data_IF_241101683121
#
_entry.id   IF_241101683121
#
_cell.length_a   1.000
_cell.length_b   1.000
_cell.length_c   1.000
_cell.angle_alpha   90.00
_cell.angle_beta   90.00
_cell.angle_gamma   90.00
#
_symmetry.space_group_name_H-M   'P 1'
#
loop_
_entity.id
_entity.type
_entity.pdbx_description
1 polymer ?
#
# COMPACT_ATOMS: atom_id res chain seq x y z
N UNK A 1 -17.75 -4.95 29.20
CA UNK A 1 -16.91 -4.56 27.81
C UNK A 1 -16.62 -3.21 27.74
N UNK A 2 -15.62 -3.47 27.94
CA UNK A 2 -14.48 -2.18 28.01
C UNK A 2 -14.72 -1.25 26.45
N UNK A 3 -15.24 0.11 26.44
CA UNK A 3 -14.77 1.03 25.46
C UNK A 3 -13.47 0.99 25.17
N UNK A 4 -13.49 0.49 23.72
CA UNK A 4 -12.16 0.99 22.92
C UNK A 4 -12.22 2.14 22.18
N UNK A 5 -11.00 2.85 22.55
CA UNK A 5 -10.81 4.09 22.30
C UNK A 5 -9.99 4.08 20.65
N UNK A 6 -11.35 4.56 20.08
CA UNK A 6 -10.59 4.05 18.32
C UNK A 6 -10.05 5.46 18.31
N UNK A 7 -10.07 6.71 18.79
CA UNK A 7 -9.52 8.01 18.37
C UNK A 7 -8.04 7.78 18.64
N UNK A 8 -7.53 7.09 19.30
CA UNK A 8 -6.48 6.62 19.20
C UNK A 8 -5.48 5.50 19.02
N UNK A 9 -6.16 4.30 17.91
CA UNK A 9 -5.47 3.04 17.76
C UNK A 9 -5.23 3.41 16.12
N UNK A 10 -4.26 2.29 15.87
CA UNK A 10 -3.55 2.47 14.56
C UNK A 10 -4.22 1.68 13.52
N UNK A 11 -4.85 2.14 12.13
CA UNK A 11 -5.65 1.75 11.27
C UNK A 11 -5.38 0.49 11.01
N UNK A 12 -4.06 -0.09 10.72
CA UNK A 12 -3.64 -1.51 11.02
C UNK A 12 -4.69 -2.65 12.01
N UNK A 13 -4.33 -1.94 13.10
CA UNK A 13 -4.98 -2.72 14.35
C UNK A 13 -6.51 -2.30 14.40
N UNK A 14 -6.81 -1.50 13.73
CA UNK A 14 -8.26 -1.26 13.69
C UNK A 14 -9.10 -2.37 12.75
N UNK A 15 -8.15 -2.46 11.40
CA UNK A 15 -8.33 -3.57 10.69
C UNK A 15 -8.39 -5.15 10.98
N UNK A 16 -7.58 -5.62 11.54
CA UNK A 16 -7.35 -6.78 12.16
C UNK A 16 -7.96 -7.09 13.57
N UNK A 17 -8.50 -6.05 13.91
CA UNK A 17 -9.99 -6.39 15.18
C UNK A 17 -11.04 -6.29 14.71
N UNK A 18 -11.01 -5.91 13.04
CA UNK A 18 -12.47 -5.92 12.47
C UNK A 18 -12.94 -7.28 11.70
N UNK A 19 -11.65 -8.22 11.36
CA UNK A 19 -11.11 -8.86 10.51
C UNK A 19 -11.48 -10.23 11.38
N UNK A 20 -11.07 -9.97 12.92
CA UNK A 20 -11.00 -10.88 14.43
C UNK A 20 -12.63 -11.20 14.65
N UNK A 21 -13.55 -10.17 14.80
CA UNK A 21 -14.90 -9.52 15.23
C UNK A 21 -16.13 -10.16 13.79
N UNK A 22 -15.52 -10.18 12.95
CA UNK A 22 -16.57 -10.13 11.88
C UNK A 22 -15.60 -10.31 10.72
N UNK A 23 -15.35 -11.18 9.57
CA UNK A 23 -14.32 -11.76 8.66
C UNK A 23 -15.34 -11.73 7.64
N UNK A 24 -16.08 -11.66 7.41
CA UNK A 24 -17.47 -11.59 6.37
C UNK A 24 -17.77 -10.33 6.20
N UNK A 25 -17.49 -8.82 7.02
CA UNK A 25 -17.62 -8.31 7.00
C UNK A 25 -17.73 -7.57 5.58
N UNK A 26 -18.20 -6.47 4.63
CA UNK A 26 -17.96 -5.97 3.43
C UNK A 26 -16.82 -4.99 3.94
N UNK A 27 -15.66 -4.74 3.12
CA UNK A 27 -14.89 -3.72 3.33
C UNK A 27 -14.94 -3.10 2.25
N UNK A 28 -15.14 -3.41 1.02
CA UNK A 28 -14.97 -2.91 -0.81
C UNK A 28 -15.53 -3.59 -1.60
N UNK A 29 -16.29 -2.62 -2.70
CA UNK A 29 -16.42 -3.44 -3.99
C UNK A 29 -15.50 -2.88 -5.31
N UNK A 30 -14.35 -3.92 -5.26
CA UNK A 30 -13.44 -3.17 -6.43
C UNK A 30 -13.84 -3.97 -7.93
N UNK A 31 -13.96 -3.23 -8.95
CA UNK A 31 -14.33 -3.96 -10.47
C UNK A 31 -13.37 -4.95 -10.74
N UNK A 32 -13.81 -6.21 -11.43
CA UNK A 32 -12.96 -7.65 -11.14
C UNK A 32 -12.06 -7.20 -12.87
N UNK A 33 -12.46 -6.54 -13.59
CA UNK A 33 -11.33 -5.81 -14.54
C UNK A 33 -11.36 -4.29 -14.28
N UNK A 34 -9.71 -4.20 -14.84
CA UNK A 34 -9.31 -3.05 -14.90
C UNK A 34 -9.19 -2.13 -15.46
N UNK A 35 -9.77 -2.68 -16.91
CA UNK A 35 -10.29 -1.99 -18.20
C UNK A 35 -11.75 -1.92 -18.62
N UNK A 36 -12.35 -2.37 -17.80
CA UNK A 36 -14.13 -2.27 -18.06
C UNK A 36 -14.65 -2.81 -17.03
N UNK A 37 -16.36 -2.08 -16.35
CA UNK A 37 -17.26 -2.69 -15.46
C UNK A 37 -18.22 -3.74 -16.05
N UNK A 38 -17.94 -3.99 -17.31
CA UNK A 38 -19.20 -4.99 -17.65
C UNK A 38 -19.17 -6.63 -16.86
N UNK A 39 -17.41 -6.76 -16.41
CA UNK A 39 -17.44 -7.70 -15.69
C UNK A 39 -17.64 -8.14 -14.20
N UNK A 40 -18.36 -6.66 -13.65
CA UNK A 40 -18.99 -6.55 -12.30
C UNK A 40 -17.72 -6.45 -11.54
N UNK A 41 -18.13 -6.39 -9.97
CA UNK A 41 -17.58 -5.92 -8.96
C UNK A 41 -16.90 -7.25 -8.52
N UNK A 42 -16.03 -7.44 -7.29
CA UNK A 42 -15.63 -8.47 -6.27
C UNK A 42 -15.55 -7.81 -5.55
N UNK A 43 -16.53 -8.28 -4.65
CA UNK A 43 -16.00 -8.25 -3.00
C UNK A 43 -15.02 -8.23 -2.37
N UNK A 44 -15.15 -7.62 -1.12
CA UNK A 44 -13.64 -7.82 -0.71
C UNK A 44 -14.28 -7.64 1.13
N UNK A 45 -14.11 -8.53 1.54
CA UNK A 45 -14.04 -8.74 3.23
C UNK A 45 -12.97 -8.33 3.75
N UNK A 46 -13.70 -8.00 5.26
CA UNK A 46 -12.49 -7.01 5.97
C UNK A 46 -11.49 -8.44 6.29
N UNK A 47 -11.85 -9.83 6.68
CA UNK A 47 -10.97 -11.45 6.66
C UNK A 47 -10.03 -11.26 5.01
N UNK A 48 -10.46 -10.68 4.19
CA UNK A 48 -9.75 -10.76 3.14
C UNK A 48 -8.62 -9.45 3.39
N UNK A 49 -9.49 -8.50 3.25
CA UNK A 49 -8.54 -7.10 3.50
C UNK A 49 -7.33 -7.49 4.70
N UNK A 50 -7.50 -7.84 5.48
CA UNK A 50 -6.74 -7.88 6.31
C UNK A 50 -5.35 -8.99 6.22
N UNK A 51 -5.73 -10.49 5.50
CA UNK A 51 -5.18 -11.20 4.68
C UNK A 51 -4.10 -10.31 3.76
N UNK A 52 -4.36 -9.74 3.11
CA UNK A 52 -3.72 -9.07 1.93
C UNK A 52 -3.20 -8.26 2.45
N UNK A 53 -3.23 -7.18 3.73
CA UNK A 53 -2.37 -6.32 3.95
C UNK A 53 -0.90 -7.20 4.49
N UNK A 54 -1.65 -8.41 5.32
CA UNK A 54 -0.69 -9.42 5.91
C UNK A 54 0.64 -9.78 5.10
N UNK A 55 -0.08 -10.25 3.63
CA UNK A 55 0.44 -10.67 2.45
C UNK A 55 1.38 -10.05 2.21
N UNK A 56 1.40 -8.85 1.97
CA UNK A 56 1.86 -7.63 1.31
C UNK A 56 3.31 -7.02 2.64
N UNK A 57 2.99 -6.85 3.68
CA UNK A 57 4.00 -7.03 4.56
C UNK A 57 5.17 -8.22 5.00
N UNK A 58 4.47 -9.05 4.65
CA UNK A 58 5.64 -10.18 4.15
C UNK A 58 6.32 -10.65 3.11
N UNK A 59 5.52 -9.77 1.93
CA UNK A 59 6.54 -9.78 0.79
C UNK A 59 7.46 -9.04 0.53
N UNK A 60 7.04 -7.67 1.40
CA UNK A 60 7.93 -6.79 1.55
C UNK A 60 9.05 -6.96 2.32
N UNK A 61 9.04 -7.71 3.89
CA UNK A 61 10.05 -7.97 4.41
C UNK A 61 11.04 -9.07 3.75
N UNK A 62 10.15 -10.16 3.13
CA UNK A 62 11.20 -11.43 2.45
C UNK A 62 12.18 -10.54 0.95
N UNK A 63 11.56 -9.66 0.28
CA UNK A 63 11.74 -9.09 -0.77
C UNK A 63 12.99 -8.03 -0.58
N UNK A 64 12.30 -6.99 0.75
CA UNK A 64 13.28 -5.78 0.33
C UNK A 64 14.59 -5.94 1.60
N UNK A 65 13.67 -7.21 2.43
CA UNK A 65 14.39 -7.06 4.22
C UNK A 65 14.20 -6.41 5.03
N UNK A 66 14.60 -6.17 6.13
CA UNK A 66 14.07 -5.23 7.53
C UNK A 66 14.31 -4.21 6.86
N UNK A 67 13.53 -2.75 7.08
CA UNK A 67 13.84 -1.46 6.81
C UNK A 67 15.18 -1.04 7.66
N UNK A 68 15.86 -0.39 6.74
CA UNK A 68 16.61 0.86 7.70
C UNK A 68 15.81 1.81 7.48
N UNK A 69 15.94 2.72 8.53
CA UNK A 69 15.59 3.68 8.56
C UNK A 69 14.27 4.19 7.92
N UNK A 70 13.21 3.99 8.00
CA UNK A 70 11.73 4.20 7.38
C UNK A 70 12.07 4.31 6.00
N UNK A 71 12.51 3.88 5.23
CA UNK A 71 13.04 3.93 3.37
C UNK A 71 11.58 3.84 3.26
N UNK A 72 11.33 4.96 2.18
CA UNK A 72 10.42 5.16 1.13
C UNK A 72 10.32 4.22 -0.23
N UNK A 73 8.66 3.48 -0.13
CA UNK A 73 8.86 2.82 -1.36
C UNK A 73 7.65 3.71 -2.22
N UNK A 74 8.18 3.65 -3.38
CA UNK A 74 6.41 4.57 -4.16
C UNK A 74 6.48 3.54 -5.26
N UNK A 75 4.94 3.39 -5.13
CA UNK A 75 4.32 2.55 -6.26
C UNK A 75 3.58 3.56 -6.93
N UNK A 76 3.65 3.23 -8.67
CA UNK A 76 3.20 3.26 -9.54
C UNK A 76 1.71 2.54 -10.31
N UNK A 77 1.35 1.98 -10.46
CA UNK A 77 0.21 1.35 -10.59
C UNK A 77 -1.41 2.02 -10.85
N UNK A 78 -2.26 1.10 -11.02
CA UNK A 78 -3.70 1.31 -10.74
C UNK A 78 -4.79 1.32 -9.70
N UNK A 79 -5.35 2.52 -9.88
CA UNK A 79 -6.11 2.44 -8.39
C UNK A 79 -6.72 1.18 -8.30
N UNK A 80 -6.68 0.06 -7.38
CA UNK A 80 -7.18 -1.06 -6.74
C UNK A 80 -6.61 -1.28 -5.25
N UNK A 81 -7.32 -2.65 -4.96
CA UNK A 81 -7.23 -2.51 -3.62
C UNK A 81 -5.12 -2.73 -2.91
N UNK A 82 -4.16 -2.80 -3.97
CA UNK A 82 -3.10 -2.96 -3.80
C UNK A 82 -2.88 -1.37 -2.84
N UNK A 83 -3.54 -0.47 -3.17
CA UNK A 83 -3.54 0.54 -2.80
C UNK A 83 -3.53 0.88 -1.12
N UNK A 84 -4.73 0.61 -1.09
CA UNK A 84 -4.85 0.71 0.46
C UNK A 84 -4.44 -0.15 1.31
N UNK A 85 -4.08 -1.32 0.54
CA UNK A 85 -3.55 -2.68 1.27
C UNK A 85 -2.17 -2.73 1.81
N UNK A 86 -1.19 -1.33 0.29
CA UNK A 86 0.25 -1.65 0.36
C UNK A 86 0.59 -0.53 1.30
N UNK A 87 -0.34 0.93 1.84
CA UNK A 87 -0.47 1.63 2.81
C UNK A 87 -0.42 0.92 3.95
N UNK A 88 -1.15 -0.48 4.21
CA UNK A 88 -1.15 -0.93 5.73
C UNK A 88 -0.01 -1.59 5.75
N UNK A 89 0.17 -2.40 5.02
CA UNK A 89 1.49 -3.26 4.42
C UNK A 89 2.36 -2.97 4.86
N UNK A 90 3.16 -1.72 3.88
CA UNK A 90 4.43 -1.38 4.47
C UNK A 90 4.47 -0.49 6.16
N UNK A 91 2.85 0.06 6.37
CA UNK A 91 2.61 0.18 7.82
C UNK A 91 3.73 -0.85 8.32
N UNK A 92 3.19 -1.66 8.46
CA UNK A 92 3.60 -3.19 9.15
C UNK A 92 4.94 -3.58 9.36
N UNK A 93 5.61 -3.88 7.77
CA UNK A 93 6.57 -3.74 7.35
C UNK A 93 8.06 -2.72 8.15
N UNK A 94 7.25 -1.88 8.60
CA UNK A 94 8.04 -0.29 8.60
C UNK A 94 8.86 0.71 7.60
N UNK A 95 7.95 0.36 6.35
CA UNK A 95 8.13 0.93 5.35
C UNK A 95 7.30 1.97 5.17
N UNK A 96 7.91 3.33 4.68
CA UNK A 96 6.90 4.03 3.83
C UNK A 96 6.32 4.26 3.18
N UNK A 97 5.18 4.52 2.36
CA UNK A 97 4.66 4.53 0.78
C UNK A 97 4.61 5.93 0.15
N UNK A 98 5.12 5.85 -0.99
CA UNK A 98 4.76 7.44 -2.07
C UNK A 98 4.12 6.58 -2.77
N UNK A 99 2.59 6.86 -2.70
CA UNK A 99 1.49 6.90 -4.01
C UNK A 99 1.77 7.68 -5.15
N UNK A 100 2.11 7.49 -6.63
CA UNK A 100 2.00 8.65 -7.41
C UNK A 100 1.34 8.02 -8.61
N UNK A 101 0.60 8.89 -9.46
CA UNK A 101 -0.10 8.63 -10.19
C UNK A 101 0.30 8.23 -11.46
N UNK A 102 0.70 7.30 -12.53
CA UNK A 102 0.96 6.87 -13.66
C UNK A 102 1.11 7.82 -14.29
N UNK A 103 0.03 8.53 -14.68
CA UNK A 103 -0.14 9.76 -15.66
C UNK A 103 1.04 10.93 -15.92
N UNK A 104 1.84 11.35 -14.49
CA UNK A 104 2.85 12.04 -13.93
C UNK A 104 4.06 11.85 -15.48
N UNK A 105 4.01 12.99 -15.77
CA UNK A 105 5.30 12.85 -16.77
C UNK A 105 6.59 12.25 -16.27
N UNK A 106 7.90 11.85 -17.23
CA UNK A 106 9.23 11.32 -16.77
C UNK A 106 9.87 12.45 -15.63
N UNK A 107 9.68 13.52 -15.71
CA UNK A 107 10.28 14.52 -15.59
C UNK A 107 9.63 14.51 -14.10
N UNK A 108 7.99 14.83 -14.04
CA UNK A 108 7.99 15.17 -13.09
C UNK A 108 7.95 13.78 -11.53
N UNK A 109 8.04 12.82 -12.50
CA UNK A 109 8.29 11.36 -11.73
C UNK A 109 9.39 11.63 -11.07
N UNK A 110 10.80 11.63 -11.78
CA UNK A 110 11.96 11.91 -11.37
C UNK A 110 12.16 12.89 -10.30
N UNK A 111 11.33 13.64 -10.04
CA UNK A 111 11.41 15.50 -9.52
C UNK A 111 11.09 14.79 -8.04
N UNK A 112 9.75 13.89 -7.78
CA UNK A 112 9.42 14.03 -6.91
C UNK A 112 9.99 12.34 -6.00
N UNK A 113 10.33 11.27 -6.92
CA UNK A 113 10.98 10.41 -6.78
C UNK A 113 12.43 10.55 -6.11
N UNK A 114 13.08 12.02 -6.49
CA UNK A 114 14.40 12.55 -5.97
C UNK A 114 14.30 13.33 -4.50
N UNK A 115 13.26 14.26 -4.24
CA UNK A 115 13.16 14.75 -3.53
C UNK A 115 12.34 13.44 -2.26
N UNK A 116 11.84 12.64 -2.52
CA UNK A 116 11.84 11.70 -1.12
C UNK A 116 12.86 10.42 -1.09
N UNK A 117 13.75 11.26 -1.48
CA UNK A 117 15.02 10.06 -1.58
C UNK A 117 14.35 8.53 -1.75
N UNK A 118 13.40 8.16 -2.86
CA UNK A 118 12.94 6.73 -2.90
C UNK A 118 14.18 6.10 -3.80
N UNK A 119 14.38 5.10 -3.55
CA UNK A 119 15.27 4.04 -4.09
C UNK A 119 14.49 2.74 -5.19
N UNK A 120 13.39 2.81 -4.37
CA UNK A 120 12.69 1.43 -4.86
C UNK A 120 11.33 1.54 -5.39
N UNK A 121 11.37 1.42 -6.40
CA UNK A 121 9.63 1.10 -7.46
C UNK A 121 8.90 0.34 -7.24
N UNK A 122 7.89 0.03 -6.65
CA UNK A 122 6.76 -0.70 -6.64
C UNK A 122 5.98 -0.69 -8.31
N UNK A 123 6.09 -1.83 -8.93
CA UNK A 123 5.34 -1.80 -10.16
C UNK A 123 4.29 -2.90 -10.19
N UNK A 124 2.88 -3.10 -10.51
CA UNK A 124 2.05 -4.18 -11.16
C UNK A 124 2.52 -4.96 -12.17
N UNK A 125 2.45 -6.19 -12.26
CA UNK A 125 2.47 -7.23 -13.29
C UNK A 125 1.14 -6.77 -14.44
N UNK A 126 1.57 -6.91 -15.73
CA UNK A 126 3.04 -6.46 -16.10
C UNK A 126 3.54 -5.45 -16.29
N UNK A 127 4.78 -4.66 -16.17
CA UNK A 127 5.26 -3.55 -15.64
C UNK A 127 4.74 -2.76 -16.69
N UNK A 128 4.33 -1.21 -16.55
CA UNK A 128 3.80 -0.77 -17.70
C UNK A 128 5.12 0.18 -18.27
N UNK A 129 4.71 0.64 -19.52
CA UNK A 129 5.82 1.21 -20.34
C UNK A 129 6.42 2.46 -19.88
N UNK A 130 5.16 3.58 -18.80
CA UNK A 130 6.05 4.28 -18.64
C UNK A 130 6.80 4.32 -17.19
N UNK A 131 6.89 2.98 -16.50
CA UNK A 131 7.92 2.68 -15.66
C UNK A 131 9.38 2.67 -16.09
N UNK A 132 9.57 1.57 -17.17
CA UNK A 132 10.58 1.70 -18.28
C UNK A 132 10.79 2.73 -18.76
N UNK A 133 10.64 3.75 -18.97
CA UNK A 133 10.93 5.25 -19.07
C UNK A 133 11.77 5.85 -17.65
N UNK A 134 10.75 5.49 -17.14
CA UNK A 134 11.28 6.15 -15.63
C UNK A 134 12.78 5.32 -15.14
N UNK A 135 12.50 4.50 -15.62
CA UNK A 135 13.88 3.54 -14.96
C UNK A 135 14.97 3.98 -16.18
N UNK A 136 15.23 3.89 -17.70
CA UNK A 136 15.89 4.43 -18.62
C UNK A 136 16.29 6.19 -18.12
N UNK A 137 15.53 6.69 -17.50
CA UNK A 137 15.90 7.81 -17.26
C UNK A 137 16.83 8.05 -15.96
N UNK A 138 16.45 7.25 -14.42
CA UNK A 138 17.05 6.96 -13.62
C UNK A 138 17.16 5.53 -13.46
N UNK A 139 18.69 5.49 -13.78
CA UNK A 139 19.30 4.50 -13.83
C UNK A 139 19.61 3.37 -11.95
N UNK A 140 19.26 5.05 -10.94
CA UNK A 140 20.01 4.30 -9.69
C UNK A 140 18.49 3.68 -8.90
N UNK A 141 17.37 3.76 -9.78
CA UNK A 141 16.38 3.05 -9.30
C UNK A 141 16.41 1.83 -9.40
N UNK A 142 15.13 0.66 -8.53
CA UNK A 142 15.63 -0.47 -8.21
C UNK A 142 13.93 -0.75 -8.85
N UNK A 143 13.47 -1.53 -9.28
CA UNK A 143 12.04 -1.70 -9.80
C UNK A 143 11.81 -3.10 -9.07
N UNK A 144 10.51 -3.34 -8.22
CA UNK A 144 10.23 -4.30 -7.61
C UNK A 144 8.57 -4.93 -8.25
N UNK A 145 8.45 -5.86 -8.76
CA UNK A 145 6.62 -6.30 -8.98
C UNK A 145 6.30 -6.60 -7.61
N UNK A 146 5.01 -6.23 -7.78
CA UNK A 146 4.07 -6.28 -6.28
C UNK A 146 2.95 -7.58 -6.97
N UNK A 147 2.73 -7.91 -5.73
CA UNK A 147 1.76 -9.10 -5.91
C UNK A 147 0.58 -8.97 -6.38
N UNK A 148 -0.08 -9.51 -7.53
CA UNK A 148 -1.40 -9.50 -7.81
C UNK A 148 -2.36 -8.99 -7.19
N UNK A 149 -3.32 -8.62 -7.57
CA UNK A 149 -4.58 -8.39 -6.89
C UNK A 149 -5.14 -9.88 -5.96
N UNK A 150 -5.42 -10.95 -7.31
CA UNK A 150 -5.79 -12.39 -7.20
C UNK A 150 -4.79 -12.87 -6.11
N UNK A 151 -3.52 -12.49 -6.01
CA UNK A 151 -2.54 -13.28 -5.31
C UNK A 151 -2.45 -12.90 -3.90
N UNK A 152 -2.70 -11.05 -3.53
CA UNK A 152 -3.18 -10.79 -2.23
C UNK A 152 -3.93 -11.68 -1.33
N UNK A 153 -5.21 -11.86 -2.17
CA UNK A 153 -6.22 -12.69 -1.97
C UNK A 153 -6.46 -13.80 -1.65
N UNK A 154 -6.00 -14.72 -2.37
CA UNK A 154 -5.37 -16.02 -2.28
C UNK A 154 -4.30 -16.49 -0.65
N UNK A 155 -3.73 -15.87 -0.34
CA UNK A 155 -3.41 -16.23 1.24
C UNK A 155 -4.18 -15.78 2.09
N UNK A 156 -4.82 -16.79 2.62
CA UNK A 156 -5.39 -16.88 3.81
C UNK A 156 -4.81 -17.39 5.05
N UNK A 157 -4.54 -16.19 6.16
CA UNK A 157 -3.81 -16.55 7.78
C UNK A 157 -2.76 -16.36 8.15
N UNK A 158 -1.81 -16.12 7.36
CA UNK A 158 -0.76 -15.73 7.98
C UNK A 158 -0.82 -14.25 8.52
N UNK A 159 -0.36 -14.10 9.58
CA UNK A 159 -0.33 -12.90 10.33
C UNK A 159 0.93 -12.15 10.03
N UNK A 160 0.86 -10.90 10.17
CA UNK A 160 2.57 -10.20 10.01
C UNK A 160 2.38 -9.86 12.01
N UNK A 161 3.72 -9.97 12.28
CA UNK A 161 3.20 -9.28 13.67
C UNK A 161 3.46 -7.78 13.68
N UNK A 162 2.93 -7.15 14.47
CA UNK A 162 2.43 -5.90 14.61
C UNK A 162 2.15 -5.16 15.96
N UNK A 163 2.87 -5.00 17.10
CA UNK A 163 2.72 -4.61 18.29
C UNK A 163 3.00 -3.17 18.45
N UNK A 164 2.51 -2.56 17.58
CA UNK A 164 2.61 -1.11 17.96
C UNK A 164 1.02 -0.55 18.44
N UNK A 165 0.88 0.04 19.56
CA UNK A 165 -0.48 -0.13 20.12
C UNK A 165 -0.81 1.35 20.41
N UNK A 166 -0.50 2.60 19.94
CA UNK A 166 -1.11 3.85 19.81
C UNK A 166 -0.23 4.87 19.25
N UNK A 167 -0.91 5.95 18.38
CA UNK A 167 -0.32 7.06 17.64
C UNK A 167 0.10 7.76 18.82
N UNK A 168 0.24 7.58 20.39
CA UNK A 168 0.91 8.72 20.91
C UNK A 168 2.56 8.47 21.16
N UNK A 169 3.24 6.81 20.59
CA UNK A 169 3.75 6.60 20.66
C UNK A 169 4.89 6.18 19.62
N UNK A 170 4.31 7.32 18.46
CA UNK A 170 4.93 7.19 17.08
C UNK A 170 5.42 8.88 17.12
N UNK A 171 6.59 8.77 17.97
CA UNK A 171 7.72 10.65 17.52
C UNK A 171 8.26 10.00 16.59
N UNK A 172 7.73 9.60 15.35
CA UNK A 172 8.75 9.73 13.95
C UNK A 172 7.66 10.73 12.96
N UNK A 173 7.97 11.83 12.56
CA UNK A 173 6.60 12.59 12.08
C UNK A 173 6.20 11.89 10.71
N UNK A 174 6.57 10.54 10.00
CA UNK A 174 6.31 9.58 9.39
C UNK A 174 5.11 9.28 8.78
N UNK A 175 4.31 9.22 9.79
CA UNK A 175 2.70 8.58 9.72
C UNK A 175 1.60 9.66 8.86
N UNK A 176 2.08 11.56 9.19
CA UNK A 176 1.42 12.16 8.96
C UNK A 176 0.90 12.46 7.04
N UNK A 177 2.22 11.53 6.10
CA UNK A 177 2.19 12.06 5.15
C UNK A 177 1.81 10.95 4.25
N UNK A 178 0.83 10.14 4.59
CA UNK A 178 0.23 9.08 3.85
C UNK A 178 -1.20 10.04 2.93
N UNK A 179 -1.58 11.31 3.38
CA UNK A 179 -3.09 11.60 2.87
C UNK A 179 -3.19 12.59 1.82
N UNK A 180 -1.42 13.58 1.72
CA UNK A 180 -1.57 14.91 1.17
C UNK A 180 -1.52 14.71 -0.73
N UNK A 181 -1.37 13.49 -1.15
CA UNK A 181 -0.90 13.42 -2.40
C UNK A 181 -1.96 13.29 -3.55
N UNK A 182 -3.24 12.24 -2.93
CA UNK A 182 -4.32 12.54 -3.51
C UNK A 182 -5.54 13.39 -3.41
N UNK A 183 -5.09 14.43 -2.70
CA UNK A 183 -6.52 15.78 -2.80
C UNK A 183 -6.12 16.74 -3.62
N UNK A 184 -4.66 17.35 -4.43
CA UNK A 184 -4.93 18.31 -4.92
C UNK A 184 -4.66 18.22 -6.21
N UNK A 185 -5.19 16.98 -7.18
CA UNK A 185 -5.88 17.02 -8.89
C UNK A 185 -6.90 16.98 -8.96
N UNK A 186 -7.80 17.85 -8.01
CA UNK A 186 -8.57 18.04 -8.29
C UNK A 186 -9.13 19.75 -8.77
N UNK A 187 -7.63 20.72 -8.77
CA UNK A 187 -7.73 21.97 -8.72
C UNK A 187 -6.90 22.35 -10.03
N UNK A 188 -6.55 21.67 -10.91
CA UNK A 188 -6.37 22.41 -12.69
C UNK A 188 -6.66 21.50 -13.59
#
# INVERSE_FOLDING_TARGET
MTSRKWKVELVPNIVDHLAEIDSEALYAEYPVSTSTYDHGYRKITYGDYASAINCLAWWMHETLGPTKDFEVLAYIGPNDLRYPALILGAIKAGYLIFLTSPRNSVAAQTNLLDRLECRTVLSPTPCPPQITEILEANSHLRVVEVPSVGDILKNKGRRFPFDKTSLKRIRSPSLLCILLVQLDFQSL
#
